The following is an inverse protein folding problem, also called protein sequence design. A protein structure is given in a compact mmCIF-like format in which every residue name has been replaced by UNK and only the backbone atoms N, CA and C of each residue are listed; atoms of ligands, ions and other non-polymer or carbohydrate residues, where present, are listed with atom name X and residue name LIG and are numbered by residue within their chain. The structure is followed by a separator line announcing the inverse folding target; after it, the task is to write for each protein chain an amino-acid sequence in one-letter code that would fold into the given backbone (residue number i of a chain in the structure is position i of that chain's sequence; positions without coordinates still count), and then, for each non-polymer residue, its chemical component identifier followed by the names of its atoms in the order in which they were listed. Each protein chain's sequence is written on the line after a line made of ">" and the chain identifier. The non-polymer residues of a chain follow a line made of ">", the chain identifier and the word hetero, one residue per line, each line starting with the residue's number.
data_IF_488486943339
#
_entry.id   IF_488486943339
#
_cell.length_a   1.000
_cell.length_b   1.000
_cell.length_c   1.000
_cell.angle_alpha   90.00
_cell.angle_beta   90.00
_cell.angle_gamma   90.00
#
_symmetry.space_group_name_H-M   'P 1'
#
loop_
_entity.id
_entity.type
_entity.pdbx_description
1 polymer ?
#
# COMPACT_ATOMS: atom_id res chain seq x y z
N UNK A 1 4.40 18.19 -5.84
CA UNK A 1 5.47 18.68 -5.71
C UNK A 1 5.96 19.73 -6.51
N UNK A 2 6.59 18.60 -7.91
CA UNK A 2 7.54 19.87 -8.83
C UNK A 2 6.49 20.87 -9.44
N UNK A 3 5.21 20.80 -9.54
CA UNK A 3 4.44 22.53 -9.70
C UNK A 3 4.37 23.31 -8.84
N UNK A 4 4.93 23.12 -7.28
CA UNK A 4 4.93 24.17 -6.10
C UNK A 4 6.69 24.90 -6.29
N UNK A 5 7.35 23.73 -6.31
CA UNK A 5 8.87 24.37 -6.66
C UNK A 5 8.95 25.21 -8.16
N UNK A 6 8.06 24.84 -8.84
CA UNK A 6 8.04 25.69 -10.28
C UNK A 6 6.81 26.88 -10.09
N UNK A 7 6.66 27.29 -8.90
CA UNK A 7 5.62 27.97 -8.64
C UNK A 7 3.57 28.40 -9.31
N UNK A 8 3.52 27.28 -9.40
CA UNK A 8 2.33 26.92 -10.42
C UNK A 8 1.51 26.81 -9.53
N UNK A 9 1.66 25.99 -8.18
CA UNK A 9 0.52 25.94 -7.63
C UNK A 9 1.06 26.51 -5.90
N UNK A 10 -0.06 26.67 -5.00
CA UNK A 10 0.39 27.04 -3.69
C UNK A 10 0.74 26.06 -2.57
N UNK A 11 1.60 25.76 -1.54
CA UNK A 11 1.39 24.63 -0.82
C UNK A 11 0.51 23.96 -0.42
N UNK A 12 -0.42 24.62 0.13
CA UNK A 12 -1.05 23.94 0.95
C UNK A 12 -2.28 22.85 -0.68
N UNK A 13 -2.01 23.40 -1.73
CA UNK A 13 -2.43 23.08 -2.70
C UNK A 13 -1.64 21.50 -2.91
N UNK A 14 -0.36 21.92 -3.01
CA UNK A 14 0.51 20.54 -3.15
C UNK A 14 0.24 19.53 -2.07
N UNK A 15 0.39 19.78 -0.95
CA UNK A 15 0.20 18.96 0.22
C UNK A 15 -1.93 18.02 -0.49
N UNK A 16 -2.41 18.83 -0.50
CA UNK A 16 -3.76 18.68 -0.75
C UNK A 16 -3.79 17.75 -2.36
N UNK A 17 -2.85 18.05 -3.02
CA UNK A 17 -2.82 16.56 -3.89
C UNK A 17 -1.63 15.88 -4.59
N UNK A 18 -1.15 15.66 -3.14
CA UNK A 18 -0.16 14.77 -3.03
C UNK A 18 -1.22 13.99 -1.99
N UNK A 19 -1.37 14.05 -0.89
CA UNK A 19 -2.38 13.24 -0.39
C UNK A 19 -3.70 12.66 -1.25
N UNK A 20 -3.89 13.39 -2.24
CA UNK A 20 -5.30 12.70 -2.82
C UNK A 20 -4.39 11.52 -3.87
N UNK A 21 -3.10 12.11 -4.42
CA UNK A 21 -2.23 11.24 -5.34
C UNK A 21 -2.00 9.92 -4.88
N UNK A 22 -1.43 9.84 -3.53
CA UNK A 22 -0.95 8.40 -2.75
C UNK A 22 -2.37 7.55 -2.47
N UNK A 23 -3.76 8.21 -1.89
CA UNK A 23 -4.34 7.51 -1.66
C UNK A 23 -5.27 7.06 -2.74
N UNK A 24 -5.52 7.55 -3.94
CA UNK A 24 -5.69 6.83 -5.41
C UNK A 24 -4.41 5.45 -5.73
N UNK A 25 -3.69 6.02 -5.86
CA UNK A 25 -1.79 5.13 -5.60
C UNK A 25 -2.21 3.78 -5.09
N UNK A 26 -2.44 4.13 -3.65
CA UNK A 26 -3.04 2.45 -2.50
C UNK A 26 -4.28 2.18 -3.11
N UNK A 27 -5.53 3.31 -3.43
CA UNK A 27 -6.72 2.19 -3.70
C UNK A 27 -6.86 1.43 -5.12
N UNK A 28 -6.15 1.49 -6.11
CA UNK A 28 -5.23 0.79 -7.44
C UNK A 28 -4.43 -0.28 -6.75
N UNK A 29 -3.33 -0.28 -5.85
CA UNK A 29 -3.00 -1.58 -5.35
C UNK A 29 -3.78 -2.15 -4.84
N UNK A 30 -4.44 -1.79 -3.88
CA UNK A 30 -5.77 -2.86 -3.68
C UNK A 30 -6.74 -3.41 -4.45
N UNK A 31 -6.50 -2.48 -5.24
CA UNK A 31 -7.54 -3.26 -6.63
C UNK A 31 -7.35 -4.45 -7.27
N UNK A 32 -5.75 -3.95 -7.41
CA UNK A 32 -5.24 -4.88 -7.93
C UNK A 32 -4.95 -6.58 -7.38
N UNK A 33 -4.89 -6.21 -5.54
CA UNK A 33 -4.27 -7.43 -5.02
C UNK A 33 -5.83 -8.60 -5.15
N UNK A 34 -6.98 -7.94 -5.04
CA UNK A 34 -8.13 -8.27 -4.76
C UNK A 34 -8.53 -9.37 -6.41
N UNK A 35 -7.90 -8.98 -7.47
CA UNK A 35 -8.00 -9.67 -8.34
C UNK A 35 -6.99 -10.96 -8.24
N UNK A 36 -5.84 -10.88 -7.69
CA UNK A 36 -4.58 -11.87 -7.20
C UNK A 36 -5.36 -12.87 -6.90
N UNK A 37 -5.18 -14.14 -8.21
CA UNK A 37 -5.51 -15.65 -7.03
C UNK A 37 -4.16 -16.18 -6.46
N UNK A 38 -4.50 -16.87 -5.04
CA UNK A 38 -3.62 -17.18 -4.36
C UNK A 38 -2.84 -16.40 -3.43
N UNK A 39 -3.22 -15.55 -3.26
CA UNK A 39 -2.77 -14.27 -1.99
C UNK A 39 -3.51 -14.28 -0.90
N UNK A 40 -2.59 -14.30 0.18
CA UNK A 40 -2.95 -14.68 1.34
C UNK A 40 -2.95 -12.77 2.21
N UNK A 41 -4.12 -12.46 2.75
CA UNK A 41 -4.12 -11.12 3.14
C UNK A 41 -3.59 -11.25 4.55
N UNK A 42 -2.68 -10.24 4.66
CA UNK A 42 -1.72 -9.93 6.20
C UNK A 42 -2.51 -8.73 6.61
N UNK A 43 -2.52 -8.67 7.70
CA UNK A 43 -3.21 -7.26 8.79
C UNK A 43 -1.82 -6.23 8.67
N UNK A 44 -2.00 -5.02 8.53
CA UNK A 44 -0.43 -4.19 8.78
C UNK A 44 -0.75 -3.80 10.13
N UNK A 45 -2.24 -4.03 10.80
CA UNK A 45 -2.00 -3.02 12.55
C UNK A 45 -1.34 -4.34 13.39
N UNK A 46 -1.48 -5.82 12.95
CA UNK A 46 -0.74 -7.01 13.72
C UNK A 46 0.21 -7.63 13.19
N UNK A 47 1.86 -7.05 12.97
CA UNK A 47 3.12 -7.41 12.43
C UNK A 47 2.88 -8.68 12.96
N UNK A 48 3.21 -9.28 13.90
CA UNK A 48 3.58 -10.62 14.90
C UNK A 48 2.49 -11.41 14.30
N UNK A 49 1.08 -11.26 14.05
CA UNK A 49 0.62 -12.11 13.62
C UNK A 49 0.46 -12.95 11.94
N UNK A 50 1.00 -11.24 11.40
CA UNK A 50 1.29 -11.63 9.86
C UNK A 50 2.74 -12.19 9.76
N UNK A 51 3.32 -12.17 10.78
CA UNK A 51 4.79 -13.27 10.83
C UNK A 51 4.34 -14.60 11.00
N UNK A 52 3.82 -15.12 11.16
CA UNK A 52 3.54 -16.24 12.10
C UNK A 52 2.68 -16.98 10.95
N UNK A 53 1.67 -16.07 10.38
CA UNK A 53 1.42 -16.69 9.47
C UNK A 53 1.67 -16.87 7.94
N UNK A 54 3.11 -16.22 7.97
CA UNK A 54 4.35 -16.21 6.68
C UNK A 54 4.38 -17.65 6.68
N UNK A 55 5.45 -17.70 8.09
CA UNK A 55 6.06 -18.63 8.40
C UNK A 55 5.24 -20.11 8.68
N UNK A 56 4.03 -20.34 8.91
CA UNK A 56 3.29 -21.40 8.70
C UNK A 56 3.32 -21.66 7.39
N UNK A 57 3.06 -21.11 6.46
CA UNK A 57 2.49 -21.34 4.92
C UNK A 57 3.91 -21.95 4.37
N UNK A 58 4.98 -20.92 4.46
CA UNK A 58 6.23 -21.68 4.21
C UNK A 58 6.68 -22.33 4.67
N UNK A 59 6.49 -22.29 6.19
CA UNK A 59 7.03 -24.15 7.09
C UNK A 59 6.16 -25.27 6.14
N UNK A 60 4.78 -25.33 6.08
CA UNK A 60 4.39 -26.37 5.76
C UNK A 60 4.24 -26.60 3.90
N UNK A 61 5.14 -25.86 3.15
CA UNK A 61 5.33 -26.06 2.04
C UNK A 61 7.22 -26.55 1.99
N UNK A 62 7.84 -26.87 2.99
CA UNK A 62 9.60 -27.00 3.02
C UNK A 62 9.14 -28.74 3.39
N UNK A 63 7.86 -29.19 4.32
CA UNK A 63 8.14 -30.35 4.41
C UNK A 63 7.22 -31.38 3.50
#
# INVERSE_FOLDING_TARGET
>A
MWSYIEGEISYDEMVYRGVCATRQLAKRQMTWLRGWEGVRWLDSENPDRARKEVLQVVGAIAD
#
